data_IF_240173739586
#
_entry.id   IF_240173739586
#
_cell.length_a   1.000
_cell.length_b   1.000
_cell.length_c   1.000
_cell.angle_alpha   90.00
_cell.angle_beta   90.00
_cell.angle_gamma   90.00
#
_symmetry.space_group_name_H-M   'P 1'
#
loop_
_entity.id
_entity.type
_entity.pdbx_description
1 polymer ?
#
# COMPACT_ATOMS: atom_id res chain seq x y z
N UNK A 1 19.59 -13.39 -6.00
CA UNK A 1 21.24 -13.62 -6.85
C UNK A 1 21.67 -14.32 -6.35
N UNK A 2 21.41 -15.89 -7.00
CA UNK A 2 21.57 -17.21 -6.99
C UNK A 2 21.56 -17.84 -8.66
N UNK A 3 20.48 -17.38 -8.99
CA UNK A 3 20.10 -17.94 -10.83
C UNK A 3 20.91 -17.48 -11.74
N UNK A 4 21.14 -16.55 -11.63
CA UNK A 4 22.39 -16.05 -12.76
C UNK A 4 23.60 -16.83 -12.30
N UNK A 5 24.12 -17.13 -11.78
CA UNK A 5 25.44 -17.94 -11.13
C UNK A 5 25.45 -19.55 -11.81
N UNK A 6 23.63 -19.94 -12.21
CA UNK A 6 23.99 -21.39 -12.71
C UNK A 6 23.71 -21.65 -14.07
N UNK A 7 23.42 -20.27 -14.90
CA UNK A 7 22.97 -20.53 -16.28
C UNK A 7 21.95 -21.17 -16.52
N UNK A 8 20.79 -20.62 -15.41
CA UNK A 8 19.62 -21.95 -15.70
C UNK A 8 18.84 -20.93 -16.65
N UNK A 9 18.51 -21.64 -18.52
CA UNK A 9 17.99 -20.72 -19.15
C UNK A 9 16.43 -21.00 -18.39
N UNK A 10 15.52 -21.25 -17.81
CA UNK A 10 14.53 -21.29 -17.00
C UNK A 10 14.18 -21.49 -15.99
N UNK A 11 13.41 -20.67 -14.91
CA UNK A 11 13.20 -20.79 -13.73
C UNK A 11 12.42 -22.17 -13.37
N UNK A 12 12.92 -22.81 -12.65
CA UNK A 12 12.67 -24.04 -12.40
C UNK A 12 10.96 -23.92 -11.86
N UNK A 13 10.42 -25.18 -11.68
CA UNK A 13 8.89 -25.07 -11.85
C UNK A 13 8.66 -25.04 -10.13
N UNK A 14 9.21 -25.29 -9.29
CA UNK A 14 9.08 -25.28 -7.64
C UNK A 14 9.38 -23.35 -7.55
N UNK A 15 10.38 -22.89 -8.00
CA UNK A 15 10.15 -21.38 -8.09
C UNK A 15 9.34 -20.47 -8.15
N UNK A 16 8.89 -20.95 -10.00
CA UNK A 16 7.63 -20.33 -10.30
C UNK A 16 6.27 -20.56 -9.22
N UNK A 17 6.07 -21.43 -8.75
CA UNK A 17 5.07 -22.34 -7.92
C UNK A 17 5.26 -21.18 -6.64
N UNK A 18 6.10 -21.18 -5.88
CA UNK A 18 6.44 -20.32 -4.73
C UNK A 18 6.34 -19.11 -5.19
N UNK A 19 6.98 -18.40 -6.35
CA UNK A 19 6.41 -17.33 -6.27
C UNK A 19 5.11 -16.42 -6.78
N UNK A 20 4.50 -17.44 -7.50
CA UNK A 20 3.00 -17.51 -7.48
C UNK A 20 2.01 -17.67 -5.87
N UNK A 21 2.42 -18.45 -5.11
CA UNK A 21 1.61 -18.87 -3.89
C UNK A 21 1.87 -17.30 -3.02
N UNK A 22 3.52 -16.69 -3.19
CA UNK A 22 3.69 -15.76 -2.09
C UNK A 22 3.34 -14.49 -2.73
N UNK A 23 3.15 -14.38 -4.31
CA UNK A 23 2.58 -12.78 -4.62
C UNK A 23 0.98 -13.16 -4.48
N UNK A 24 0.44 -14.84 -4.45
CA UNK A 24 -0.99 -14.69 -4.11
C UNK A 24 -1.34 -14.27 -2.28
N UNK A 25 -0.40 -14.75 -1.79
CA UNK A 25 -0.21 -14.09 -0.12
C UNK A 25 -0.35 -12.38 0.18
N UNK A 26 1.20 -12.22 -0.60
CA UNK A 26 1.05 -10.59 -0.26
C UNK A 26 -0.33 -9.93 -1.16
N UNK A 27 -1.11 -10.04 -2.49
CA UNK A 27 -2.34 -9.57 -2.44
C UNK A 27 -3.43 -9.49 -1.27
N UNK A 28 -3.35 -10.62 -0.41
CA UNK A 28 -3.89 -10.74 0.63
C UNK A 28 -3.90 -9.50 1.52
N UNK A 29 -2.79 -9.19 2.16
CA UNK A 29 -1.96 -8.45 2.44
C UNK A 29 -2.92 -7.64 3.16
N UNK A 30 -3.20 -6.04 2.14
CA UNK A 30 -4.15 -4.79 2.20
C UNK A 30 -5.65 -6.05 3.45
N UNK A 31 -5.90 -6.67 2.58
CA UNK A 31 -7.44 -7.01 3.04
C UNK A 31 -7.72 -7.05 4.86
N UNK A 32 -5.78 -8.01 5.14
CA UNK A 32 -5.66 -8.17 6.41
C UNK A 32 -5.57 -6.87 7.46
N UNK A 33 -4.94 -6.04 6.89
CA UNK A 33 -4.69 -5.32 7.69
C UNK A 33 -5.75 -4.31 7.77
N UNK A 34 -6.83 -4.08 6.54
CA UNK A 34 -8.22 -3.64 6.85
C UNK A 34 -8.45 -3.86 8.02
N UNK A 35 -8.85 -5.44 8.07
CA UNK A 35 -9.48 -5.95 9.19
C UNK A 35 -8.83 -5.79 10.34
N UNK A 36 -7.25 -5.80 10.36
CA UNK A 36 -6.69 -5.38 11.68
C UNK A 36 -6.97 -3.72 12.33
N UNK A 37 -7.29 -3.33 11.60
CA UNK A 37 -7.15 -1.83 11.71
C UNK A 37 -9.15 -1.45 12.28
N UNK A 38 -9.96 -2.29 11.34
CA UNK A 38 -11.37 -2.22 11.93
C UNK A 38 -11.21 -2.47 13.25
N UNK A 39 -10.95 -3.63 14.17
CA UNK A 39 -10.97 -4.28 15.29
C UNK A 39 -10.17 -3.80 16.33
N UNK A 40 -9.06 -3.16 15.97
CA UNK A 40 -8.21 -1.89 16.56
C UNK A 40 -8.59 -0.54 16.82
N UNK A 41 -9.51 -0.25 15.65
CA UNK A 41 -10.47 1.20 16.13
C UNK A 41 -11.50 0.78 17.37
N UNK A 42 -12.41 -0.19 16.36
CA UNK A 42 -13.91 -1.05 17.15
C UNK A 42 -13.45 -0.69 18.82
N UNK A 43 -12.26 -1.35 19.06
CA UNK A 43 -11.93 -2.11 20.43
C UNK A 43 -11.77 -0.63 21.10
N UNK A 44 -10.79 -0.02 20.64
CA UNK A 44 -10.37 1.41 21.16
C UNK A 44 -11.60 2.10 21.33
N UNK A 45 -12.18 2.35 20.60
CA UNK A 45 -13.30 3.56 20.41
C UNK A 45 -14.83 2.80 21.77
N UNK A 46 -14.85 1.53 21.54
CA UNK A 46 -15.91 1.21 22.72
C UNK A 46 -15.49 0.56 23.99
N UNK A 47 -14.20 0.40 24.02
CA UNK A 47 -13.80 -0.81 25.17
C UNK A 47 -13.06 0.44 26.55
N UNK A 48 -12.42 1.27 25.59
CA UNK A 48 -11.45 2.54 26.12
C UNK A 48 -12.33 3.45 26.58
N UNK A 49 -12.90 4.39 25.29
CA UNK A 49 -13.51 5.26 25.15
C UNK A 49 -15.07 5.09 25.38
N UNK A 50 -15.56 4.08 25.22
CA UNK A 50 -17.20 3.65 26.09
C UNK A 50 -18.07 4.78 24.69
N UNK A 51 -17.27 5.27 24.08
CA UNK A 51 -18.12 5.77 22.40
C UNK A 51 -18.62 4.35 21.67
N UNK A 52 -19.60 4.15 21.59
CA UNK A 52 -20.62 3.20 20.18
C UNK A 52 -20.38 3.72 19.12
N UNK A 53 -18.83 3.44 17.98
CA UNK A 53 -19.28 4.01 16.75
C UNK A 53 -20.17 2.99 16.09
N UNK A 54 -21.26 3.73 15.23
CA UNK A 54 -21.80 2.93 13.73
C UNK A 54 -20.95 1.91 12.86
N UNK A 55 -21.08 0.81 12.82
CA UNK A 55 -20.05 -0.36 12.10
C UNK A 55 -19.90 -0.17 11.02
N UNK A 56 -20.89 0.51 10.35
CA UNK A 56 -21.05 1.28 9.20
C UNK A 56 -20.45 2.34 8.61
N UNK A 57 -20.30 3.36 9.53
CA UNK A 57 -19.77 4.09 9.64
C UNK A 57 -18.34 4.27 9.63
N UNK A 58 -17.42 3.30 10.76
CA UNK A 58 -16.41 3.04 10.78
C UNK A 58 -15.76 2.48 9.39
N UNK A 59 -16.65 0.92 9.06
CA UNK A 59 -16.36 0.26 7.65
C UNK A 59 -16.28 1.57 6.77
N UNK A 60 -16.53 2.63 6.57
CA UNK A 60 -16.91 3.46 5.15
C UNK A 60 -15.65 4.17 5.94
N UNK A 61 -15.09 4.53 6.77
CA UNK A 61 -13.93 5.20 6.94
C UNK A 61 -12.65 4.94 6.70
N UNK A 62 -12.67 3.51 7.57
CA UNK A 62 -11.53 2.94 7.12
C UNK A 62 -11.57 2.07 5.39
N UNK A 63 -12.49 2.33 5.04
CA UNK A 63 -12.23 1.67 3.56
C UNK A 63 -11.77 3.14 2.37
N UNK A 64 -12.08 4.14 2.75
CA UNK A 64 -11.94 5.09 2.08
C UNK A 64 -10.52 5.54 2.10
N UNK A 65 -10.48 5.54 3.37
CA UNK A 65 -8.73 6.03 3.68
C UNK A 65 -7.49 4.56 3.46
N UNK A 66 -8.26 3.47 3.15
CA UNK A 66 -7.79 2.13 2.37
C UNK A 66 -7.39 2.28 0.76
N UNK A 67 -8.06 3.34 0.07
CA UNK A 67 -8.44 3.36 -1.17
C UNK A 67 -6.73 3.31 -1.82
N UNK A 68 -5.78 3.88 -1.60
CA UNK A 68 -4.46 3.94 -2.00
C UNK A 68 -3.69 3.04 -2.04
N UNK A 69 -3.78 2.64 -0.68
CA UNK A 69 -3.20 1.35 -0.43
C UNK A 69 -3.27 0.09 -1.53
N UNK A 70 -4.82 0.04 -1.67
CA UNK A 70 -5.36 -0.92 -2.18
C UNK A 70 -5.55 -0.51 -3.79
N UNK A 71 -5.06 0.49 -4.23
CA UNK A 71 -4.47 1.14 -5.72
C UNK A 71 -3.52 0.61 -6.06
N UNK A 72 -2.05 1.31 -4.84
CA UNK A 72 -1.08 0.55 -5.28
C UNK A 72 -1.05 -1.00 -5.07
N UNK A 73 -0.93 -1.49 -3.74
CA UNK A 73 -0.59 -2.91 -3.32
C UNK A 73 -1.64 -3.70 -3.97
N UNK A 74 -2.62 -3.79 -3.97
CA UNK A 74 -3.46 -4.45 -5.10
C UNK A 74 -2.93 -4.46 -6.73
N UNK A 75 -3.15 -3.44 -7.06
CA UNK A 75 -2.72 -3.56 -9.06
C UNK A 75 -1.03 -4.10 -8.64
N UNK A 76 -0.07 -3.84 -7.82
CA UNK A 76 0.89 -4.08 -8.26
C UNK A 76 0.93 -6.01 -8.04
N UNK A 77 0.54 -6.23 -6.80
CA UNK A 77 0.11 -7.62 -6.93
C UNK A 77 -0.19 -8.86 -8.28
N UNK A 78 -1.74 -7.66 -8.14
CA UNK A 78 -2.61 -8.32 -9.49
C UNK A 78 -1.57 -8.27 -10.76
N UNK A 79 -1.17 -7.24 -10.60
CA UNK A 79 -0.30 -7.31 -11.80
C UNK A 79 1.18 -8.16 -12.09
N UNK A 80 1.53 -8.56 -11.24
CA UNK A 80 2.29 -9.49 -11.34
C UNK A 80 2.08 -10.72 -11.14
N UNK A 81 0.52 -11.17 -10.83
CA UNK A 81 0.06 -12.84 -10.74
C UNK A 81 -0.36 -12.78 -12.50
N UNK A 82 -0.67 -11.74 -13.00
CA UNK A 82 -1.07 -12.19 -14.02
C UNK A 82 -0.67 -11.50 -15.38
N UNK A 83 0.53 -10.29 -15.69
CA UNK A 83 1.52 -10.08 -16.28
C UNK A 83 2.75 -10.28 -16.52
N UNK A 84 3.27 -11.17 -15.36
CA UNK A 84 4.54 -11.27 -14.78
C UNK A 84 4.87 -12.93 -15.63
N UNK A 85 5.71 -12.82 -17.33
CA UNK A 85 6.25 -14.09 -17.37
C UNK A 85 7.30 -14.24 -17.07
N UNK A 86 7.27 -15.19 -15.73
CA UNK A 86 8.63 -15.26 -15.30
C UNK A 86 9.41 -16.03 -15.86
N UNK A 87 8.87 -16.84 -17.21
CA UNK A 87 10.26 -16.86 -17.59
C UNK A 87 11.33 -16.33 -18.47
N UNK A 88 10.92 -14.81 -18.27
CA UNK A 88 11.85 -13.62 -19.21
C UNK A 88 12.47 -12.61 -17.57
N UNK A 89 12.32 -13.04 -16.73
CA UNK A 89 12.95 -12.02 -15.35
C UNK A 89 14.14 -12.61 -14.94
N UNK A 90 15.30 -12.49 -15.29
CA UNK A 90 16.92 -13.21 -14.98
C UNK A 90 17.20 -12.41 -14.23
N UNK A 91 16.97 -10.89 -13.84
CA UNK A 91 17.33 -9.85 -13.18
C UNK A 91 16.67 -9.15 -12.01
N UNK A 92 16.74 -8.74 -11.17
CA UNK A 92 15.95 -7.53 -10.41
C UNK A 92 15.61 -6.27 -11.22
N UNK A 93 16.97 -5.77 -12.28
CA UNK A 93 16.66 -4.80 -13.20
C UNK A 93 15.64 -5.11 -14.03
N UNK A 94 15.30 -6.36 -14.77
CA UNK A 94 14.33 -6.44 -15.70
C UNK A 94 13.10 -6.29 -15.15
N UNK A 95 13.10 -7.01 -13.65
CA UNK A 95 11.64 -6.48 -13.20
C UNK A 95 11.57 -5.24 -12.72
N UNK A 96 12.17 -4.51 -12.77
CA UNK A 96 11.98 -2.95 -12.32
C UNK A 96 11.76 -2.17 -13.54
N UNK A 97 12.04 -2.58 -14.69
CA UNK A 97 11.79 -2.42 -16.04
C UNK A 97 10.57 -2.77 -16.95
N UNK A 98 10.05 -4.00 -16.17
CA UNK A 98 8.69 -4.36 -16.52
C UNK A 98 7.50 -3.61 -16.55
N UNK A 99 6.92 -3.57 -17.91
CA UNK A 99 5.59 -2.49 -18.23
C UNK A 99 4.59 -3.83 -17.95
N UNK A 100 3.34 -3.34 -17.16
CA UNK A 100 2.32 -3.97 -16.39
C UNK A 100 1.18 -3.26 -17.53
N UNK A 101 -0.19 -3.53 -16.72
CA UNK A 101 -0.96 -3.22 -17.44
C UNK A 101 -1.15 -2.16 -17.89
N UNK A 102 -1.81 -1.29 -19.22
CA UNK A 102 -1.41 0.16 -19.69
C UNK A 102 -0.15 0.07 -20.21
N UNK A 103 0.84 -0.70 -20.27
CA UNK A 103 2.26 0.06 -20.27
C UNK A 103 2.76 0.80 -19.41
N UNK A 104 2.26 0.56 -17.79
CA UNK A 104 2.96 1.04 -16.58
C UNK A 104 3.75 0.84 -16.44
N UNK A 105 5.11 1.40 -15.80
CA UNK A 105 5.74 1.24 -14.97
C UNK A 105 6.21 0.97 -13.83
N UNK A 106 7.03 0.65 -12.71
CA UNK A 106 6.91 0.38 -11.21
C UNK A 106 6.68 2.08 -11.12
N UNK A 107 7.26 2.95 -11.24
CA UNK A 107 7.33 4.38 -11.24
C UNK A 107 6.11 5.03 -11.41
N UNK A 108 5.87 4.54 -12.67
CA UNK A 108 3.90 5.29 -12.67
C UNK A 108 3.32 4.81 -11.38
N UNK A 109 3.43 3.28 -10.82
CA UNK A 109 2.84 3.18 -9.70
C UNK A 109 2.93 4.34 -8.47
N UNK A 110 4.02 4.70 -7.93
CA UNK A 110 4.54 5.37 -6.99
C UNK A 110 3.99 6.62 -7.27
N UNK A 111 3.82 6.94 -8.44
CA UNK A 111 3.42 8.18 -8.76
C UNK A 111 1.46 7.94 -8.66
N UNK A 112 1.23 7.30 -9.06
CA UNK A 112 -0.08 7.21 -8.48
C UNK A 112 -0.36 7.26 -7.56
N UNK A 113 0.19 6.36 -6.29
CA UNK A 113 -0.29 5.95 -5.17
C UNK A 113 0.25 7.74 -4.12
N UNK A 114 1.30 8.60 -5.08
CA UNK A 114 1.46 9.40 -3.95
C UNK A 114 0.34 10.51 -3.92
N UNK A 115 -0.36 10.74 -5.44
CA UNK A 115 -1.07 11.87 -6.05
C UNK A 115 -2.39 10.92 -5.14
N UNK A 116 -2.75 10.13 -4.92
CA UNK A 116 -4.17 9.55 -3.87
C UNK A 116 -4.04 10.11 -2.53
N UNK A 117 -2.50 9.93 -2.18
CA UNK A 117 -2.85 10.38 -0.69
C UNK A 117 -3.05 11.49 -0.97
N UNK A 118 -1.98 12.63 -1.38
CA UNK A 118 -2.29 13.91 -1.93
C UNK A 118 -3.72 14.14 -1.63
N UNK A 119 -4.65 13.76 -2.54
CA UNK A 119 -5.57 14.13 -2.75
C UNK A 119 -6.38 13.99 -1.31
N UNK A 120 -6.12 12.81 -0.62
CA UNK A 120 -6.75 12.45 0.86
C UNK A 120 -6.73 13.26 1.88
N UNK A 121 -5.04 13.81 1.62
CA UNK A 121 -4.79 15.13 2.63
C UNK A 121 -5.22 15.88 2.14
N UNK A 122 -5.41 16.82 1.25
CA UNK A 122 -5.81 17.72 0.62
C UNK A 122 -7.47 17.66 1.42
N UNK A 123 -8.62 17.06 1.23
CA UNK A 123 -9.60 16.48 1.53
C UNK A 123 -9.53 16.74 3.13
N UNK A 124 -8.70 16.33 4.00
CA UNK A 124 -8.69 15.94 5.54
C UNK A 124 -8.54 17.41 5.67
N UNK A 125 -7.79 18.07 5.51
CA UNK A 125 -7.24 19.66 5.78
C UNK A 125 -8.31 20.52 5.27
N UNK A 126 -8.56 20.72 4.02
CA UNK A 126 -9.78 21.56 3.65
C UNK A 126 -11.22 20.99 4.44
N UNK A 127 -11.50 20.13 4.80
CA UNK A 127 -12.68 19.62 5.59
C UNK A 127 -12.68 20.21 7.23
N UNK A 128 -11.22 20.09 7.80
CA UNK A 128 -11.08 20.74 9.22
C UNK A 128 -11.67 22.02 9.10
N UNK A 129 -10.27 22.62 8.43
CA UNK A 129 -10.47 23.95 8.25
C UNK A 129 -11.98 25.32 8.08
N UNK A 130 -12.49 24.14 6.78
CA UNK A 130 -13.99 24.58 7.14
C UNK A 130 -14.93 24.28 8.25
N UNK A 131 -14.31 23.58 8.96
CA UNK A 131 -15.20 22.91 10.62
C UNK A 131 -13.97 24.09 11.69
N UNK A 132 -13.84 25.41 11.14
CA UNK A 132 -12.90 26.47 12.24
C UNK A 132 -12.27 25.49 13.07
N UNK A 133 -11.96 24.15 12.53
CA UNK A 133 -10.53 23.84 13.77
C UNK A 133 -9.24 24.23 13.43
N UNK A 134 -8.37 24.81 14.17
CA UNK A 134 -7.16 25.64 14.05
C UNK A 134 -6.07 25.30 12.87
N UNK A 135 -5.75 26.16 11.87
CA UNK A 135 -4.76 25.73 10.75
C UNK A 135 -3.81 24.85 11.06
N UNK A 136 -2.88 25.81 12.18
CA UNK A 136 -1.31 24.75 12.96
C UNK A 136 -1.71 23.27 13.12
N UNK A 137 -3.43 22.97 14.22
CA UNK A 137 -3.31 21.94 14.74
C UNK A 137 -4.03 20.80 13.55
N UNK A 138 -4.57 21.19 12.13
CA UNK A 138 -4.84 20.73 11.30
C UNK A 138 -3.28 20.24 10.49
N UNK A 139 -2.78 21.23 9.90
CA UNK A 139 -1.54 20.33 9.03
C UNK A 139 -1.04 19.72 10.22
N UNK A 140 -0.48 20.22 11.52
CA UNK A 140 0.58 19.17 12.02
C UNK A 140 0.03 17.69 12.26
N UNK A 141 -1.32 17.43 12.51
CA UNK A 141 -2.01 16.27 12.73
C UNK A 141 -2.31 15.22 11.46
N UNK A 142 -2.23 16.28 10.37
CA UNK A 142 -2.64 15.26 9.03
C UNK A 142 -1.03 14.77 8.49
N UNK A 143 -0.41 16.27 8.86
CA UNK A 143 1.12 15.68 7.92
C UNK A 143 2.66 15.17 8.79
N UNK A 144 1.70 15.04 10.46
CA UNK A 144 2.72 14.40 11.16
C UNK A 144 3.20 12.81 11.43
N UNK A 145 2.16 11.73 10.34
CA UNK A 145 2.60 10.41 10.27
C UNK A 145 3.65 10.56 9.23
N UNK A 146 3.13 11.38 8.10
CA UNK A 146 3.92 11.14 6.77
C UNK A 146 5.37 11.90 7.24
N UNK A 147 5.64 13.11 8.05
CA UNK A 147 6.68 13.11 8.48
C UNK A 147 7.52 12.02 9.34
N UNK A 148 6.94 11.16 10.59
CA UNK A 148 7.59 10.18 10.97
C UNK A 148 8.10 9.18 9.79
N UNK A 149 7.15 8.87 9.07
CA UNK A 149 7.28 7.56 8.17
C UNK A 149 8.68 8.24 6.83
N UNK A 150 8.70 9.53 6.44
CA UNK A 150 9.80 10.20 5.82
C UNK A 150 11.38 9.98 6.50
N UNK A 151 11.35 10.42 8.36
CA UNK A 151 11.91 10.02 8.89
C UNK A 151 12.51 8.86 9.29
N UNK A 152 11.79 8.02 9.45
CA UNK A 152 12.17 6.24 9.43
C UNK A 152 12.84 5.60 8.16
N UNK A 153 12.33 6.16 7.32
CA UNK A 153 12.94 6.06 5.74
C UNK A 153 14.49 6.27 5.82
N UNK A 154 14.39 7.32 5.93
CA UNK A 154 15.78 7.83 6.06
C UNK A 154 16.90 7.38 6.75
N UNK A 155 16.41 7.09 8.64
CA UNK A 155 17.33 6.23 9.50
C UNK A 155 17.91 5.08 9.16
N UNK A 156 17.15 4.70 8.12
CA UNK A 156 16.98 3.17 7.83
C UNK A 156 17.68 3.09 6.69
N UNK A 157 17.51 4.01 5.81
CA UNK A 157 18.64 4.13 4.40
C UNK A 157 20.06 4.79 4.71
N UNK A 158 20.24 5.35 5.96
CA UNK A 158 21.39 6.31 6.22
C UNK A 158 22.15 5.62 7.43
#
# INVERSE_FOLDING_TARGET
>A
MQIVLLNVTELPFSYQLLFKISSTIAALVPLIIFVFLYFTIEIMLNDFFGENIDKKKLIKIIGLSYLPMLIYQYYFWFNILFYCNTDKIKSASEFLSMTFMFDLQLSDFEFINTVCWGFIYLYIIIYLIYHDVNILAVLVSVLFPSVIAALSCYIITY
#
